data_IF_639256941969
#
_entry.id   IF_639256941969
#
_cell.length_a   1.000
_cell.length_b   1.000
_cell.length_c   1.000
_cell.angle_alpha   90.00
_cell.angle_beta   90.00
_cell.angle_gamma   90.00
#
_symmetry.space_group_name_H-M   'P 1'
#
loop_
_entity.id
_entity.type
_entity.pdbx_description
1 polymer ?
#
# COMPACT_ATOMS: atom_id res chain seq x y z
N UNK A 1 -11.72 20.91 -0.52
CA UNK A 1 -10.41 20.54 0.35
C UNK A 1 -10.24 19.99 1.92
N UNK A 2 -12.23 20.38 2.86
CA UNK A 2 -12.36 19.57 4.29
C UNK A 2 -11.80 18.31 4.23
N UNK A 3 -12.31 17.45 2.57
CA UNK A 3 -12.56 16.04 2.53
C UNK A 3 -10.89 15.44 2.45
N UNK A 4 -10.21 15.85 1.66
CA UNK A 4 -8.86 15.56 1.62
C UNK A 4 -7.94 15.54 3.08
N UNK A 5 -8.43 16.53 3.63
CA UNK A 5 -7.85 16.91 5.01
C UNK A 5 -7.86 15.59 6.11
N UNK A 6 -9.10 15.84 6.30
CA UNK A 6 -9.67 14.46 6.66
C UNK A 6 -9.06 13.11 6.40
N UNK A 7 -9.03 12.67 5.31
CA UNK A 7 -8.37 11.54 4.40
C UNK A 7 -7.07 11.45 4.81
N UNK A 8 -6.33 12.88 4.89
CA UNK A 8 -4.75 12.50 4.90
C UNK A 8 -4.49 12.31 6.35
N UNK A 9 -5.25 13.15 7.04
CA UNK A 9 -5.34 13.20 8.52
C UNK A 9 -5.24 11.64 9.17
N UNK A 10 -6.50 10.80 8.86
CA UNK A 10 -7.13 9.69 9.45
C UNK A 10 -5.74 8.07 8.84
N UNK A 11 -5.28 8.42 7.79
CA UNK A 11 -4.35 7.54 7.08
C UNK A 11 -3.17 7.90 7.60
N UNK A 12 -2.70 8.95 7.60
CA UNK A 12 -1.67 8.84 8.98
C UNK A 12 -1.43 8.72 10.22
N UNK A 13 -2.55 8.97 10.94
CA UNK A 13 -2.89 8.49 12.19
C UNK A 13 -2.83 7.03 12.25
N UNK A 14 -3.51 6.24 11.47
CA UNK A 14 -3.05 5.24 11.04
C UNK A 14 -1.61 4.38 10.86
N UNK A 15 -1.12 5.19 10.08
CA UNK A 15 -0.08 4.79 9.68
C UNK A 15 1.72 4.93 10.69
N UNK A 16 1.10 5.88 11.31
CA UNK A 16 2.06 6.14 12.78
C UNK A 16 1.41 5.45 14.00
N UNK A 17 0.04 4.53 14.06
CA UNK A 17 0.01 3.24 15.32
C UNK A 17 0.52 2.14 14.70
N UNK A 18 0.51 1.75 13.56
CA UNK A 18 1.34 0.60 12.89
C UNK A 18 2.76 1.17 12.87
N UNK A 19 3.40 1.76 12.86
CA UNK A 19 4.96 1.66 12.81
C UNK A 19 5.51 1.64 14.62
N UNK A 20 4.56 2.60 15.76
CA UNK A 20 4.75 2.29 16.91
C UNK A 20 4.29 0.58 17.43
N UNK A 21 4.01 0.32 16.85
CA UNK A 21 3.38 -1.48 17.14
C UNK A 21 4.61 -2.37 16.62
N UNK A 22 5.84 -2.09 15.76
CA UNK A 22 6.39 -2.86 15.23
C UNK A 22 7.91 -2.21 15.48
N UNK A 23 8.29 -1.53 16.06
CA UNK A 23 9.68 -0.79 16.81
C UNK A 23 10.39 -2.50 17.41
N UNK A 24 10.49 -2.96 16.84
CA UNK A 24 12.12 -3.85 17.08
C UNK A 24 12.62 -4.12 15.93
N UNK A 25 13.40 -3.83 15.18
CA UNK A 25 14.41 -4.14 14.53
C UNK A 25 13.83 -4.79 12.92
N UNK A 26 13.70 -3.46 12.16
CA UNK A 26 13.74 -4.24 10.66
C UNK A 26 13.89 -2.76 9.68
N UNK A 27 15.19 -3.47 9.63
CA UNK A 27 15.94 -2.55 8.16
C UNK A 27 15.64 -2.21 7.26
N UNK A 28 14.61 -1.79 6.65
CA UNK A 28 14.22 -1.20 5.24
C UNK A 28 13.53 -2.45 4.70
N UNK A 29 12.23 -2.49 5.17
CA UNK A 29 11.40 -3.75 4.33
C UNK A 29 11.05 -3.75 2.86
N UNK A 30 11.69 -4.60 2.51
CA UNK A 30 11.25 -4.96 1.14
C UNK A 30 11.00 -5.98 0.42
N UNK A 31 9.86 -6.24 -0.21
CA UNK A 31 9.07 -6.89 -0.24
C UNK A 31 8.67 -7.73 -1.92
N UNK A 32 8.98 -9.39 -1.99
CA UNK A 32 8.53 -9.11 -3.03
C UNK A 32 6.65 -9.97 -3.37
N UNK A 33 6.59 -9.32 -4.74
CA UNK A 33 4.71 -9.51 -4.90
C UNK A 33 4.47 -10.73 -5.80
N UNK A 34 3.59 -11.85 -5.33
CA UNK A 34 3.53 -12.52 -6.17
C UNK A 34 1.56 -12.71 -6.64
N UNK A 35 1.41 -12.61 -7.80
CA UNK A 35 -0.05 -12.28 -8.30
C UNK A 35 -0.40 -13.64 -8.56
N UNK A 36 -1.05 -14.74 -7.46
CA UNK A 36 -1.48 -16.09 -7.73
C UNK A 36 -3.20 -16.14 -6.89
N UNK A 37 -4.26 -15.46 -7.14
CA UNK A 37 -5.42 -15.96 -6.84
C UNK A 37 -6.44 -15.71 -7.86
N UNK A 38 -7.48 -15.95 -7.73
CA UNK A 38 -8.92 -16.70 -8.75
C UNK A 38 -9.29 -15.35 -8.76
N UNK A 39 -9.62 -15.02 -10.21
CA UNK A 39 -10.63 -14.15 -10.58
C UNK A 39 -12.39 -14.70 -9.97
N UNK A 40 -12.42 -13.74 -8.81
CA UNK A 40 -13.94 -13.49 -8.05
C UNK A 40 -13.87 -12.45 -9.43
N UNK A 41 -15.06 -11.79 -9.75
CA UNK A 41 -15.32 -10.51 -10.85
C UNK A 41 -14.67 -8.97 -10.26
N UNK A 42 -14.52 -8.86 -9.02
CA UNK A 42 -14.00 -7.18 -8.87
C UNK A 42 -12.74 -7.30 -7.37
N UNK A 43 -12.13 -8.02 -7.04
CA UNK A 43 -10.89 -7.76 -6.24
C UNK A 43 -9.24 -8.65 -6.99
N UNK A 44 -8.37 -8.20 -7.36
CA UNK A 44 -7.27 -8.68 -7.87
C UNK A 44 -6.17 -8.82 -6.06
N UNK A 45 -6.75 -10.08 -5.94
CA UNK A 45 -5.88 -10.00 -4.19
C UNK A 45 -4.12 -10.67 -4.78
N UNK A 46 -2.99 -9.80 -4.37
CA UNK A 46 -1.97 -10.42 -4.94
C UNK A 46 -1.05 -10.60 -3.28
N UNK A 47 -0.07 -11.63 -2.94
CA UNK A 47 0.71 -11.48 -1.83
C UNK A 47 1.60 -11.21 -1.96
N UNK A 48 1.86 -10.24 -0.54
CA UNK A 48 3.45 -9.76 -0.40
C UNK A 48 4.13 -10.57 0.53
N UNK A 49 5.14 -11.15 0.57
CA UNK A 49 6.14 -11.81 1.05
C UNK A 49 7.32 -10.45 1.61
N UNK A 50 7.60 -10.54 2.95
CA UNK A 50 8.15 -9.76 3.93
C UNK A 50 9.55 -10.69 3.55
N UNK A 51 10.72 -10.23 2.79
CA UNK A 51 11.87 -10.73 2.60
C UNK A 51 13.01 -10.76 3.97
N UNK A 52 12.75 -10.22 5.05
CA UNK A 52 13.25 -10.48 6.28
C UNK A 52 12.72 -11.66 7.44
N UNK A 53 11.67 -11.44 7.09
CA UNK A 53 10.95 -12.61 8.00
C UNK A 53 9.68 -13.79 7.44
N UNK A 54 9.49 -13.62 5.88
CA UNK A 54 9.00 -14.44 5.00
C UNK A 54 7.45 -14.51 5.24
N UNK A 55 7.25 -13.61 5.73
CA UNK A 55 5.40 -13.25 6.53
C UNK A 55 4.66 -13.05 4.99
N UNK A 56 3.38 -13.57 4.65
CA UNK A 56 2.92 -13.29 4.00
C UNK A 56 1.81 -12.28 4.31
N UNK A 57 1.32 -11.25 3.28
CA UNK A 57 0.74 -10.13 3.19
C UNK A 57 -0.30 -10.09 2.24
N UNK A 58 -1.64 -10.48 2.30
CA UNK A 58 -2.87 -10.56 1.15
C UNK A 58 -3.33 -9.31 1.23
N UNK A 59 -3.20 -8.80 0.11
CA UNK A 59 -3.63 -7.29 -0.54
C UNK A 59 -4.70 -6.77 -1.92
N UNK A 60 -5.35 -6.05 -2.01
CA UNK A 60 -6.18 -5.91 -3.12
C UNK A 60 -5.32 -4.74 -3.50
N UNK A 61 -5.05 -4.32 -4.93
CA UNK A 61 -4.34 -3.63 -5.36
C UNK A 61 -5.27 -2.68 -6.03
N UNK A 62 -5.37 -1.35 -5.51
CA UNK A 62 -6.45 -0.10 -6.02
C UNK A 62 -5.70 0.69 -7.10
N UNK A 63 -4.38 1.10 -7.14
CA UNK A 63 -4.40 1.66 -8.34
C UNK A 63 -2.78 1.35 -8.08
N UNK A 64 -2.02 2.09 -9.46
CA UNK A 64 -0.41 2.35 -10.04
C UNK A 64 -0.02 3.78 -10.81
N UNK A 65 0.90 4.10 -10.29
CA UNK A 65 0.80 5.35 -11.05
C UNK A 65 2.62 5.81 -10.53
N UNK A 66 2.66 6.82 -11.29
CA UNK A 66 3.78 7.40 -11.48
C UNK A 66 3.49 8.94 -10.82
N UNK A 67 5.14 9.20 -10.10
CA UNK A 67 4.95 10.84 -9.38
C UNK A 67 6.50 10.78 -9.04
N UNK A 68 6.82 11.91 -9.42
CA UNK A 68 8.46 12.07 -9.32
C UNK A 68 9.58 11.14 -10.13
N UNK A 69 9.20 10.65 -10.84
CA UNK A 69 9.98 9.54 -12.05
C UNK A 69 9.64 8.40 -10.80
N UNK A 70 9.51 8.17 -10.14
CA UNK A 70 9.23 6.79 -9.55
C UNK A 70 7.60 6.01 -9.68
N UNK A 71 7.45 4.82 -9.66
CA UNK A 71 6.58 4.06 -9.72
C UNK A 71 5.79 3.71 -8.06
N UNK A 72 4.77 3.80 -8.03
CA UNK A 72 4.24 3.78 -6.73
C UNK A 72 2.40 2.74 -7.28
N UNK A 73 2.44 1.78 -6.37
CA UNK A 73 1.22 1.00 -6.13
C UNK A 73 0.13 1.25 -4.88
N UNK A 74 -0.91 1.91 -5.13
CA UNK A 74 -1.80 1.97 -3.96
C UNK A 74 -2.46 0.81 -3.66
N UNK A 75 -3.08 0.05 -2.42
CA UNK A 75 -3.35 -1.37 -2.02
C UNK A 75 -3.96 -1.38 -0.30
N UNK A 76 -4.84 -2.17 -0.82
CA UNK A 76 -5.74 -2.23 0.62
C UNK A 76 -5.24 -3.56 1.56
N UNK A 77 -5.38 -3.44 2.30
CA UNK A 77 -5.13 -5.00 3.02
C UNK A 77 -6.64 -5.78 2.74
N UNK A 78 -6.36 -7.44 2.52
CA UNK A 78 -7.67 -8.28 2.59
C UNK A 78 -7.22 -8.88 3.57
N UNK A 79 -8.41 -8.43 4.36
CA UNK A 79 -8.74 -9.76 5.38
C UNK A 79 -9.91 -10.58 5.08
N UNK A 80 -9.30 -11.94 5.19
CA UNK A 80 -10.63 -12.97 4.64
C UNK A 80 -11.52 -13.22 5.92
N UNK A 81 -12.08 -12.51 6.77
CA UNK A 81 -13.20 -12.38 7.80
C UNK A 81 -12.63 -12.67 9.19
N UNK A 82 -12.24 -11.78 10.06
CA UNK A 82 -13.25 -11.46 11.23
C UNK A 82 -12.99 -10.57 12.00
N UNK A 83 -14.71 -9.18 11.84
CA UNK A 83 -14.72 -8.57 12.59
C UNK A 83 -14.33 -7.44 12.99
N UNK A 84 -12.78 -7.12 12.73
CA UNK A 84 -12.61 -6.32 13.72
C UNK A 84 -11.45 -5.11 13.00
N UNK A 85 -11.90 -4.45 11.97
CA UNK A 85 -11.08 -3.31 11.50
C UNK A 85 -12.16 -2.24 10.77
N UNK A 86 -12.75 -1.16 11.54
CA UNK A 86 -13.87 -0.47 10.79
C UNK A 86 -13.25 0.68 9.93
N UNK A 87 -11.96 0.96 9.48
CA UNK A 87 -11.60 1.38 8.20
C UNK A 87 -10.49 0.45 7.33
N UNK A 88 -10.66 0.88 5.71
CA UNK A 88 -9.67 -0.03 4.91
C UNK A 88 -8.43 0.76 4.98
N UNK A 89 -7.52 0.11 5.69
CA UNK A 89 -5.66 0.82 5.34
C UNK A 89 -5.60 0.71 4.31
N UNK A 90 -5.17 1.69 3.46
CA UNK A 90 -4.92 1.91 2.28
C UNK A 90 -3.10 2.07 2.79
N UNK A 91 -2.50 1.34 2.02
CA UNK A 91 -1.26 1.18 1.66
C UNK A 91 -0.50 1.65 0.73
N UNK A 92 0.34 2.52 0.57
CA UNK A 92 1.39 3.18 -0.49
C UNK A 92 2.70 2.87 -0.45
N UNK A 93 3.50 2.01 -1.07
CA UNK A 93 4.67 1.61 -1.99
C UNK A 93 5.23 1.81 -3.18
N UNK A 94 6.63 2.18 -2.94
CA UNK A 94 7.56 2.27 -4.55
C UNK A 94 7.14 0.80 -4.91
N UNK A 95 7.07 0.74 -5.97
CA UNK A 95 7.35 -0.66 -6.69
C UNK A 95 8.49 -0.49 -8.16
N UNK A 96 9.32 -1.68 -8.05
CA UNK A 96 10.09 -1.58 -9.22
C UNK A 96 9.73 -2.79 -9.63
N UNK A 97 10.02 -2.98 -11.19
CA UNK A 97 10.15 -4.32 -11.95
C UNK A 97 11.41 -4.77 -12.12
N UNK A 98 11.82 -6.10 -11.55
CA UNK A 98 13.03 -7.08 -12.32
C UNK A 98 13.23 -6.93 -13.62
N UNK A 99 14.48 -7.36 -14.21
CA UNK A 99 14.54 -7.64 -15.63
C UNK A 99 13.92 -9.10 -15.73
N UNK A 100 13.59 -10.06 -15.03
CA UNK A 100 12.90 -11.32 -15.35
C UNK A 100 10.81 -11.30 -14.93
N UNK A 101 10.46 -9.62 -15.15
CA UNK A 101 9.52 -9.78 -14.84
C UNK A 101 8.89 -9.64 -12.83
N UNK A 102 10.19 -9.87 -12.20
CA UNK A 102 9.80 -10.08 -10.52
C UNK A 102 9.48 -8.31 -10.22
N UNK A 103 8.25 -8.58 -9.02
CA UNK A 103 7.80 -7.43 -8.56
C UNK A 103 8.19 -6.72 -7.68
N UNK A 104 9.19 -5.99 -6.83
CA UNK A 104 9.93 -5.83 -5.66
C UNK A 104 9.56 -4.44 -5.39
N UNK A 105 8.37 -4.57 -3.97
CA UNK A 105 7.78 -3.24 -3.17
C UNK A 105 9.08 -2.91 -2.06
N UNK A 106 8.57 -1.65 -2.16
CA UNK A 106 9.77 -1.02 -0.66
C UNK A 106 8.75 0.26 -0.36
N UNK A 107 8.52 0.21 1.38
CA UNK A 107 8.19 1.08 2.16
C UNK A 107 8.83 2.32 2.04
N UNK A 108 7.86 3.69 2.09
CA UNK A 108 8.01 4.84 1.79
C UNK A 108 8.66 5.83 3.32
N UNK A 109 9.77 6.10 3.49
CA UNK A 109 10.04 5.88 4.86
C UNK A 109 10.33 8.12 4.72
N UNK A 110 10.34 8.40 3.66
CA UNK A 110 10.48 9.80 3.37
C UNK A 110 8.89 9.97 3.66
N UNK A 111 9.00 11.20 4.49
CA UNK A 111 7.37 12.12 4.80
C UNK A 111 7.22 12.66 3.69
N UNK A 112 7.81 13.55 3.25
CA UNK A 112 7.92 14.01 2.40
C UNK A 112 7.02 13.58 0.79
N UNK A 113 7.72 12.44 0.65
CA UNK A 113 7.63 11.66 -0.43
C UNK A 113 6.26 10.73 -0.34
N UNK A 114 5.88 10.57 0.79
CA UNK A 114 4.66 9.69 0.85
C UNK A 114 3.49 10.56 0.66
N UNK A 115 3.55 12.01 1.47
CA UNK A 115 2.93 12.63 1.43
C UNK A 115 2.50 13.09 -0.18
N UNK A 116 3.25 13.42 -1.07
CA UNK A 116 3.38 13.78 -2.51
C UNK A 116 2.42 12.63 -3.46
N UNK A 117 3.00 11.35 -2.92
CA UNK A 117 2.39 10.17 -3.20
C UNK A 117 1.00 10.04 -2.98
N UNK A 118 0.55 10.09 -1.82
CA UNK A 118 -0.64 9.98 -1.14
C UNK A 118 -1.62 11.13 -1.98
N UNK A 119 -0.96 12.76 -2.08
CA UNK A 119 -1.66 13.20 -3.06
C UNK A 119 -2.08 13.02 -4.06
N UNK A 120 -1.23 12.47 -5.27
CA UNK A 120 -1.51 11.93 -6.53
C UNK A 120 -2.57 11.00 -6.38
N UNK A 121 -2.21 9.80 -5.66
CA UNK A 121 -3.42 8.79 -5.71
C UNK A 121 -4.68 8.97 -5.38
N UNK A 122 -5.00 10.01 -4.16
CA UNK A 122 -6.00 10.42 -3.59
C UNK A 122 -6.67 11.31 -4.72
N UNK A 123 -6.00 12.19 -5.59
CA UNK A 123 -6.34 13.03 -6.45
C UNK A 123 -7.50 12.18 -8.00
N UNK A 124 -6.78 10.99 -7.92
CA UNK A 124 -6.51 10.04 -9.15
C UNK A 124 -8.12 9.11 -8.84
N UNK A 125 -8.16 9.34 -7.32
CA UNK A 125 -9.50 7.95 -6.85
C UNK A 125 -10.61 8.82 -6.77
N UNK A 126 -10.49 10.63 -6.65
CA UNK A 126 -11.49 10.64 -6.18
C UNK A 126 -12.15 10.86 -7.90
N UNK A 127 -11.56 11.28 -8.76
CA UNK A 127 -11.82 11.50 -10.03
C UNK A 127 -12.61 10.10 -10.64
N UNK A 128 -11.87 9.21 -10.46
CA UNK A 128 -12.32 7.31 -11.01
C UNK A 128 -13.60 7.27 -10.66
N UNK A 129 -14.20 7.59 -9.38
CA UNK A 129 -15.36 7.84 -8.88
C UNK A 129 -16.76 8.16 -8.75
N UNK A 130 -16.30 9.42 -9.96
CA UNK A 130 -17.26 10.22 -10.34
C UNK A 130 -17.76 9.55 -11.41
#
# INVERSE_FOLDING_TARGET
MRKKKLAKKNFFKNVSQHERGRSEQHSGTHYVGSSNAVAGEHDVVAILEDIDNGNEYYVSIVDSFEFARRSYVAMTSFEPMVGQNDEPEVIIMRFDTGPNGERYYQSIRNRRELDGAFDVFFDRYIHNIR
#
